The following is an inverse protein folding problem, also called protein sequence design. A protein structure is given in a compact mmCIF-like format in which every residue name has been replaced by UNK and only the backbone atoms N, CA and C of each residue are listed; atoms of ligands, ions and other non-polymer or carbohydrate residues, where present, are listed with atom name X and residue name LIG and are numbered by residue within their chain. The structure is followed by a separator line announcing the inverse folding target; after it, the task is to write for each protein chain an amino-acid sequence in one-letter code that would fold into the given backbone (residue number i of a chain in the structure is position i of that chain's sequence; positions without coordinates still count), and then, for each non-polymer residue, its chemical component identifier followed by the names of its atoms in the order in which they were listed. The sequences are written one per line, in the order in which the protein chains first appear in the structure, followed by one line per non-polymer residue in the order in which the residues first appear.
data_IF_283479029459
#
_entry.id   IF_283479029459
#
_cell.length_a   1.000
_cell.length_b   1.000
_cell.length_c   1.000
_cell.angle_alpha   90.00
_cell.angle_beta   90.00
_cell.angle_gamma   90.00
#
_symmetry.space_group_name_H-M   'P 1'
#
loop_
_entity.id
_entity.type
_entity.pdbx_description
1 polymer ?
#
# COMPACT_ATOMS: atom_id res chain seq x y z
N UNK A 1 1.36 -19.07 15.14
CA UNK A 1 1.96 -17.87 15.70
C UNK A 1 2.78 -16.77 15.02
N UNK A 2 2.11 -15.99 14.62
CA UNK A 2 2.95 -14.95 13.50
C UNK A 2 4.17 -14.71 13.93
N UNK A 3 5.11 -14.58 13.21
CA UNK A 3 6.63 -14.23 13.66
C UNK A 3 7.09 -13.05 12.53
N UNK A 4 5.81 -12.78 11.77
CA UNK A 4 6.19 -11.38 11.15
C UNK A 4 4.88 -10.55 10.75
N UNK A 5 5.24 -9.10 10.46
CA UNK A 5 3.88 -8.28 10.33
C UNK A 5 4.03 -7.66 9.24
N UNK A 6 3.64 -7.27 8.24
CA UNK A 6 4.26 -7.14 6.78
C UNK A 6 2.88 -5.65 6.54
N UNK A 7 3.25 -4.49 6.55
CA UNK A 7 2.60 -3.43 6.27
C UNK A 7 2.63 -3.17 4.84
N UNK A 8 1.09 -2.56 4.11
CA UNK A 8 1.88 -1.61 2.94
C UNK A 8 1.80 -0.33 3.70
N UNK A 9 1.71 0.53 2.46
CA UNK A 9 2.14 2.01 2.86
C UNK A 9 0.87 2.74 2.52
N UNK A 10 0.44 3.07 1.70
CA UNK A 10 -0.40 4.19 1.45
C UNK A 10 -1.77 4.07 1.42
N UNK A 11 -2.11 4.71 1.85
CA UNK A 11 -3.45 4.48 2.75
C UNK A 11 -3.51 3.80 4.19
N UNK A 12 -1.89 3.36 4.46
CA UNK A 12 -2.09 2.77 5.64
C UNK A 12 -0.90 3.48 6.33
N UNK A 13 0.21 3.82 6.35
CA UNK A 13 1.41 4.23 6.75
C UNK A 13 1.66 5.77 7.04
N UNK A 14 1.04 6.21 5.75
CA UNK A 14 0.85 7.53 5.18
C UNK A 14 -0.35 8.32 4.62
N UNK A 15 -1.30 9.38 4.82
CA UNK A 15 -2.50 9.57 4.10
C UNK A 15 -1.79 10.28 2.97
N UNK A 16 -1.78 9.23 2.20
CA UNK A 16 -1.29 9.17 0.24
C UNK A 16 -1.81 9.47 -0.74
N UNK A 17 -3.52 9.07 -0.11
CA UNK A 17 -4.17 8.99 -1.40
C UNK A 17 -4.97 10.13 -1.95
N UNK A 18 -5.08 11.06 -1.30
CA UNK A 18 -5.27 12.41 -1.71
C UNK A 18 -4.30 13.24 -3.07
N UNK A 19 -2.89 12.57 -2.52
CA UNK A 19 -1.79 13.11 -3.34
C UNK A 19 -1.80 11.88 -4.64
N UNK A 20 -1.92 11.01 -4.62
CA UNK A 20 -2.47 10.03 -5.39
C UNK A 20 -3.34 10.57 -6.52
N UNK A 21 -4.82 10.72 -6.12
CA UNK A 21 -5.67 11.11 -6.62
C UNK A 21 -5.56 12.57 -7.32
N UNK A 22 -5.00 13.91 -6.47
CA UNK A 22 -4.18 14.79 -7.17
C UNK A 22 -3.79 14.90 -8.22
N UNK A 23 -2.62 13.72 -8.06
CA UNK A 23 -1.23 13.47 -9.46
C UNK A 23 -1.54 12.86 -10.37
N UNK A 24 -2.83 11.99 -10.25
CA UNK A 24 -3.27 10.98 -11.39
C UNK A 24 -4.24 11.94 -12.32
N UNK A 25 -5.22 12.89 -11.24
CA UNK A 25 -5.81 13.87 -12.10
C UNK A 25 -5.58 14.99 -12.90
N UNK A 26 -4.21 15.36 -12.39
CA UNK A 26 -3.77 16.41 -12.93
C UNK A 26 -2.73 16.03 -13.97
N UNK A 27 -2.34 14.62 -14.28
CA UNK A 27 -2.03 14.43 -15.42
C UNK A 27 -2.45 13.54 -16.35
N UNK A 28 -3.45 12.77 -16.06
CA UNK A 28 -4.51 12.39 -16.50
C UNK A 28 -5.25 13.48 -17.48
N UNK A 29 -5.71 14.55 -16.52
CA UNK A 29 -6.68 15.83 -17.65
C UNK A 29 -5.57 16.03 -18.58
N UNK A 30 -4.23 16.35 -18.48
CA UNK A 30 -3.71 16.88 -19.49
C UNK A 30 -3.69 16.29 -20.35
N UNK A 31 -3.87 14.97 -20.50
CA UNK A 31 -3.94 14.24 -21.55
C UNK A 31 -5.63 14.02 -21.97
N UNK A 32 -6.16 14.54 -21.73
CA UNK A 32 -7.54 14.93 -22.37
C UNK A 32 -8.55 13.70 -21.40
N UNK A 33 -8.16 12.80 -20.51
CA UNK A 33 -8.83 11.57 -19.58
C UNK A 33 -8.87 12.39 -18.61
N UNK A 34 -10.90 12.43 -18.44
CA UNK A 34 -11.74 12.68 -17.57
C UNK A 34 -11.72 11.21 -16.41
N UNK A 35 -10.88 11.51 -15.38
CA UNK A 35 -11.03 10.45 -14.46
C UNK A 35 -11.91 11.12 -13.21
N UNK A 36 -12.58 10.11 -12.77
CA UNK A 36 -14.20 10.13 -11.10
C UNK A 36 -13.61 9.20 -10.32
N UNK A 37 -14.13 9.16 -9.53
CA UNK A 37 -14.37 8.49 -8.10
C UNK A 37 -14.52 7.19 -8.05
N UNK A 38 -14.87 6.78 -8.61
CA UNK A 38 -15.07 4.90 -9.00
C UNK A 38 -13.89 4.30 -9.86
N UNK A 39 -12.94 5.29 -10.54
CA UNK A 39 -12.20 4.57 -11.10
C UNK A 39 -10.99 4.89 -10.16
N UNK A 40 -10.69 5.74 -9.27
CA UNK A 40 -9.89 6.06 -8.11
C UNK A 40 -9.80 4.60 -7.33
N UNK A 41 -11.36 4.33 -7.02
CA UNK A 41 -11.90 3.37 -6.06
C UNK A 41 -11.05 1.77 -6.82
N UNK A 42 -11.54 1.83 -7.76
CA UNK A 42 -11.08 0.35 -8.88
C UNK A 42 -9.21 0.83 -8.75
N UNK A 43 -8.79 1.76 -9.03
CA UNK A 43 -7.12 1.10 -9.16
C UNK A 43 -6.56 1.66 -7.73
N UNK A 44 -7.21 1.77 -6.36
CA UNK A 44 -6.36 1.66 -5.21
C UNK A 44 -6.09 0.81 -4.89
N UNK A 45 -4.06 0.58 -5.02
CA UNK A 45 -3.55 -0.14 -4.06
C UNK A 45 -2.86 -0.86 -5.46
N UNK A 46 -3.29 -0.71 -6.78
CA UNK A 46 -2.47 -1.40 -7.70
C UNK A 46 -1.06 -0.27 -8.10
N UNK A 47 -0.58 -1.20 -9.23
CA UNK A 47 0.79 -0.38 -9.30
C UNK A 47 0.44 0.76 -10.54
N UNK A 48 1.10 1.80 -10.48
CA UNK A 48 1.02 3.36 -11.03
C UNK A 48 1.31 2.88 -12.86
N UNK A 49 1.76 1.65 -12.82
CA UNK A 49 2.46 1.74 -14.58
C UNK A 49 0.93 0.56 -15.33
N UNK A 50 0.39 -0.49 -14.39
CA UNK A 50 -0.72 -1.03 -14.41
C UNK A 50 -2.50 -0.21 -14.96
N UNK A 51 -2.09 1.35 -13.55
CA UNK A 51 -3.14 1.81 -13.94
C UNK A 51 -2.82 2.76 -15.25
N UNK A 52 -1.75 3.33 -15.77
CA UNK A 52 -1.61 4.03 -16.49
C UNK A 52 -1.82 2.96 -17.88
N UNK A 53 -1.52 1.28 -17.85
CA UNK A 53 -2.10 0.58 -18.88
C UNK A 53 -3.30 1.03 -19.21
N UNK A 54 -4.03 0.44 -18.15
CA UNK A 54 -5.66 0.74 -18.32
C UNK A 54 -5.90 1.84 -18.40
N UNK A 55 -5.70 3.48 -18.45
CA UNK A 55 -6.28 4.15 -18.62
C UNK A 55 -5.70 4.09 -20.39
N UNK A 56 -4.75 3.80 -20.38
CA UNK A 56 -4.83 3.66 -22.25
C UNK A 56 -5.54 2.97 -23.05
N UNK A 57 -5.38 2.26 -22.43
CA UNK A 57 -6.78 1.50 -23.45
C UNK A 57 -7.80 1.38 -22.92
N UNK A 58 -8.67 2.42 -22.06
CA UNK A 58 -10.15 2.60 -22.28
C UNK A 58 -9.54 4.50 -23.24
N UNK A 59 -8.71 4.99 -22.99
CA UNK A 59 -8.83 6.30 -24.20
C UNK A 59 -7.14 6.28 -24.47
N UNK A 60 -7.39 6.22 -26.16
CA UNK A 60 -5.56 5.69 -26.01
C UNK A 60 -4.86 7.40 -26.38
N UNK A 61 -4.03 7.67 -26.29
CA UNK A 61 -3.33 9.12 -26.21
C UNK A 61 -1.79 8.31 -27.24
N UNK A 62 -1.39 9.72 -27.47
CA UNK A 62 -0.22 9.36 -28.68
C UNK A 62 0.80 10.85 -28.15
N UNK A 63 0.48 11.54 -27.56
CA UNK A 63 1.66 12.56 -27.18
C UNK A 63 2.37 12.80 -26.07
N UNK A 64 2.16 11.50 -25.38
CA UNK A 64 3.33 11.00 -24.62
C UNK A 64 3.51 9.89 -24.63
N UNK A 65 4.76 9.03 -24.03
CA UNK A 65 4.96 7.89 -23.57
C UNK A 65 4.10 7.38 -22.45
N UNK A 66 3.75 6.14 -22.11
CA UNK A 66 3.07 5.59 -20.71
C UNK A 66 4.42 6.06 -19.92
N UNK A 67 5.22 5.55 -19.77
CA UNK A 67 6.48 5.75 -18.97
C UNK A 67 6.31 7.42 -18.73
N UNK A 68 6.60 8.35 -19.92
CA UNK A 68 6.42 9.36 -19.46
C UNK A 68 5.31 10.17 -18.12
N UNK A 69 4.55 9.15 -18.82
CA UNK A 69 3.14 9.60 -18.05
C UNK A 69 3.11 9.03 -16.15
N UNK A 70 3.68 7.80 -16.59
CA UNK A 70 4.13 7.32 -14.89
C UNK A 70 5.19 7.97 -14.12
N UNK A 71 6.10 8.45 -15.08
CA UNK A 71 7.01 9.29 -14.26
C UNK A 71 6.69 10.70 -14.01
N UNK A 72 5.64 11.38 -14.68
CA UNK A 72 5.23 12.51 -14.13
C UNK A 72 4.31 12.34 -12.59
N UNK A 73 3.57 11.30 -12.63
CA UNK A 73 2.34 11.21 -11.78
C UNK A 73 3.46 10.85 -10.65
N UNK A 74 4.72 9.89 -10.76
CA UNK A 74 5.43 9.45 -9.16
C UNK A 74 6.22 10.51 -9.16
N UNK A 75 6.69 11.96 -9.48
CA UNK A 75 7.18 12.79 -9.48
C UNK A 75 6.76 13.96 -8.78
N UNK A 76 5.55 14.05 -9.27
CA UNK A 76 4.70 15.32 -8.57
C UNK A 76 3.55 14.16 -7.32
N UNK A 77 3.70 13.12 -6.75
CA UNK A 77 3.53 12.25 -5.58
C UNK A 77 4.91 12.27 -4.50
N UNK A 78 5.70 12.40 -5.07
CA UNK A 78 7.10 11.98 -4.42
C UNK A 78 6.99 13.71 -3.77
N UNK A 79 6.65 15.02 -4.75
CA UNK A 79 7.04 16.41 -4.40
C UNK A 79 5.68 16.52 -2.91
N UNK A 80 4.37 16.06 -3.27
CA UNK A 80 3.52 16.02 -2.33
C UNK A 80 3.65 16.03 -0.76
N UNK A 81 4.24 14.01 -1.12
CA UNK A 81 4.66 13.46 -0.16
C UNK A 81 5.60 14.37 0.64
N UNK A 82 6.79 14.75 0.33
CA UNK A 82 7.71 15.56 0.85
C UNK A 82 7.22 16.86 1.71
N UNK A 83 6.42 16.94 0.81
CA UNK A 83 5.93 18.97 1.97
C UNK A 83 5.04 18.96 2.55
N UNK A 84 3.81 18.11 1.87
CA UNK A 84 2.73 17.46 3.00
C UNK A 84 2.65 16.36 3.83
N UNK A 85 2.69 15.25 3.76
CA UNK A 85 2.79 13.86 4.18
C UNK A 85 2.80 13.81 5.85
N UNK A 86 2.04 13.10 6.00
CA UNK A 86 1.49 12.58 7.51
C UNK A 86 0.93 10.97 7.77
N UNK A 87 1.71 10.92 9.07
CA UNK A 87 1.29 9.74 9.39
C UNK A 87 0.05 9.49 9.74
N UNK A 88 -0.50 8.31 9.43
CA UNK A 88 -2.24 7.80 9.56
C UNK A 88 -2.38 7.71 11.37
N UNK A 89 -3.41 7.61 11.95
CA UNK A 89 -3.17 7.57 13.21
C UNK A 89 -3.05 6.08 13.80
N UNK A 90 -2.03 5.80 14.95
CA UNK A 90 -1.58 4.64 15.55
C UNK A 90 -0.56 4.21 14.75
N UNK A 91 0.47 4.65 13.57
CA UNK A 91 1.45 4.10 12.99
C UNK A 91 2.50 4.54 13.80
N UNK A 92 2.82 5.03 14.64
CA UNK A 92 4.31 5.50 15.30
C UNK A 92 4.23 4.10 16.82
N UNK A 93 3.11 4.57 17.08
CA UNK A 93 2.12 3.71 18.39
C UNK A 93 2.59 2.41 18.03
N UNK A 94 2.05 1.67 16.93
CA UNK A 94 1.84 0.28 16.45
C UNK A 94 3.26 -0.19 16.33
N UNK A 95 4.06 0.48 15.40
CA UNK A 95 5.60 0.46 15.10
C UNK A 95 6.28 0.42 16.36
N UNK A 96 6.57 1.05 16.85
CA UNK A 96 6.94 1.37 18.43
C UNK A 96 6.71 -0.37 19.60
N UNK A 97 5.53 -0.40 19.48
CA UNK A 97 5.17 -1.84 20.17
C UNK A 97 5.03 -3.37 19.56
N UNK A 98 5.58 -3.04 17.97
CA UNK A 98 5.91 -4.29 17.04
C UNK A 98 7.56 -4.47 17.35
N UNK A 99 8.61 -3.75 17.23
CA UNK A 99 9.88 -3.33 17.66
C UNK A 99 10.45 -4.02 18.91
N UNK A 100 9.32 -3.77 19.85
CA UNK A 100 9.44 -4.19 21.57
C UNK A 100 9.26 -5.92 21.74
N UNK A 101 8.45 -6.44 20.25
CA UNK A 101 7.92 -7.91 20.58
C UNK A 101 9.14 -8.84 19.54
N UNK A 102 9.23 -9.79 19.55
CA UNK A 102 10.21 -10.82 18.94
C UNK A 102 9.62 -10.69 17.36
N UNK A 103 8.50 -10.55 16.60
CA UNK A 103 7.98 -10.37 15.26
C UNK A 103 9.26 -9.48 14.49
N UNK A 104 9.52 -9.56 13.25
CA UNK A 104 10.18 -9.20 12.02
C UNK A 104 8.99 -8.33 11.36
N UNK A 105 10.19 -7.33 11.38
CA UNK A 105 9.02 -6.25 10.96
C UNK A 105 9.14 -5.70 8.86
N UNK A 106 7.87 -6.21 7.98
CA UNK A 106 8.33 -5.77 6.46
C UNK A 106 7.44 -4.76 6.21
N UNK A 107 8.10 -3.41 4.76
CA UNK A 107 7.50 -2.80 4.15
C UNK A 107 7.14 -3.25 2.97
N UNK A 108 5.72 -3.86 2.45
CA UNK A 108 5.57 -4.10 0.91
C UNK A 108 4.65 -3.36 0.31
N UNK A 109 4.95 -2.42 -0.89
CA UNK A 109 4.33 -1.58 -1.71
C UNK A 109 3.87 -1.77 -3.00
N UNK A 110 3.05 -1.65 -3.59
CA UNK A 110 2.21 -1.17 -4.99
C UNK A 110 3.62 0.21 -5.86
N UNK A 111 3.98 1.11 -4.83
CA UNK A 111 4.99 2.20 -5.04
C UNK A 111 6.28 1.93 -5.64
N UNK A 112 6.23 2.38 -6.56
CA UNK A 112 7.83 2.69 -6.75
C UNK A 112 8.71 3.03 -5.93
N UNK A 113 10.18 2.16 -5.69
CA UNK A 113 11.03 2.62 -4.72
C UNK A 113 10.99 4.21 -4.24
N UNK A 114 11.62 4.78 -4.86
CA UNK A 114 11.66 6.26 -4.96
C UNK A 114 10.70 6.79 -4.42
N UNK A 115 9.36 6.45 -4.16
CA UNK A 115 8.45 7.15 -3.29
C UNK A 115 7.96 6.19 -2.18
N UNK A 116 8.60 5.05 -2.00
CA UNK A 116 8.85 4.03 -0.58
C UNK A 116 9.80 5.22 0.33
N UNK A 117 10.93 5.17 -0.23
CA UNK A 117 11.97 6.10 0.20
C UNK A 117 11.86 7.07 0.78
N UNK A 118 10.89 8.13 0.32
CA UNK A 118 10.42 9.81 0.06
C UNK A 118 9.17 9.51 1.71
N UNK A 119 8.16 8.26 1.18
CA UNK A 119 7.69 8.19 2.71
C UNK A 119 8.40 8.23 4.16
N UNK A 120 9.53 6.82 3.70
CA UNK A 120 10.20 6.44 4.74
C UNK A 120 11.02 7.79 5.32
N UNK A 121 11.66 8.57 4.55
CA UNK A 121 11.90 9.50 5.30
C UNK A 121 11.22 10.82 5.94
N UNK A 122 10.41 11.21 4.97
CA UNK A 122 9.48 11.75 5.55
C UNK A 122 8.60 11.52 7.04
N UNK A 123 8.30 10.32 7.24
CA UNK A 123 8.13 10.18 8.45
C UNK A 123 8.83 9.67 9.43
N UNK A 124 9.91 9.46 9.31
CA UNK A 124 11.22 9.08 9.73
C UNK A 124 11.03 7.75 10.52
N UNK A 125 11.00 6.76 9.50
CA UNK A 125 10.63 5.34 10.05
C UNK A 125 10.94 4.19 9.32
N UNK A 126 12.12 4.55 8.26
CA UNK A 126 13.22 3.34 7.62
C UNK A 126 13.49 2.90 8.83
N UNK A 127 13.94 2.69 9.92
CA UNK A 127 14.64 2.18 10.90
C UNK A 127 13.82 0.47 11.45
N UNK A 128 12.31 1.15 11.74
CA UNK A 128 11.32 0.15 11.68
C UNK A 128 11.47 -1.39 11.21
N UNK A 129 11.85 -1.62 9.92
CA UNK A 129 11.34 -2.23 8.92
C UNK A 129 12.64 -2.74 8.82
N UNK A 130 12.81 -4.15 8.77
CA UNK A 130 14.05 -5.16 8.13
C UNK A 130 14.31 -4.95 6.56
N UNK A 131 12.89 -5.16 6.36
CA UNK A 131 12.62 -5.55 4.66
C UNK A 131 12.17 -4.80 4.46
N UNK A 132 12.19 -3.95 3.02
CA UNK A 132 11.34 -2.68 2.50
C UNK A 132 11.37 -3.13 0.90
N UNK A 133 10.18 -3.37 0.30
CA UNK A 133 9.49 -4.06 -0.98
C UNK A 133 9.12 -3.54 -1.64
N UNK A 134 9.23 -3.44 -2.98
CA UNK A 134 8.43 -2.49 -3.91
C UNK A 134 7.57 -3.80 -5.27
N UNK A 135 6.63 -3.64 -5.48
CA UNK A 135 5.87 -4.37 -6.30
C UNK A 135 6.79 -4.11 -7.92
N UNK A 136 7.65 -2.65 -8.03
CA UNK A 136 7.83 -2.47 -9.13
C UNK A 136 9.06 -3.24 -9.58
N UNK A 137 9.38 -4.41 -8.47
CA UNK A 137 10.38 -5.07 -9.02
C UNK A 137 10.00 -6.98 -9.27
N UNK A 138 8.44 -6.43 -8.96
CA UNK A 138 7.75 -8.11 -9.22
C UNK A 138 6.92 -7.48 -10.89
N UNK A 139 6.44 -8.82 -11.43
CA UNK A 139 6.02 -9.16 -12.18
C UNK A 139 4.63 -8.63 -12.51
N UNK A 140 3.95 -8.74 -11.17
CA UNK A 140 2.75 -8.35 -11.36
C UNK A 140 2.46 -7.73 -9.93
N UNK A 141 1.79 -6.47 -9.92
CA UNK A 141 1.29 -5.48 -9.02
C UNK A 141 -0.15 -6.69 -8.16
N UNK A 142 -0.37 -5.45 -6.79
CA UNK A 142 -1.78 -6.21 -6.35
C UNK A 142 -3.45 -6.52 -7.31
N UNK A 143 -3.74 -7.14 -7.24
CA UNK A 143 -3.96 -8.34 -5.93
C UNK A 143 -2.77 -9.44 -6.11
N UNK A 144 -1.89 -9.99 -7.26
CA UNK A 144 -1.36 -11.07 -7.24
C UNK A 144 -0.91 -10.87 -5.90
N UNK A 145 -0.09 -12.22 -5.61
CA UNK A 145 0.16 -12.04 -4.45
C UNK A 145 1.80 -12.27 -3.78
N UNK A 146 2.57 -12.10 -5.42
CA UNK A 146 4.02 -12.17 -5.39
C UNK A 146 4.59 -10.98 -4.40
N UNK A 147 4.33 -9.98 -4.18
CA UNK A 147 4.64 -9.20 -3.83
C UNK A 147 4.75 -9.19 -2.07
N UNK A 148 3.79 -9.81 -1.27
CA UNK A 148 3.96 -10.16 -0.32
C UNK A 148 4.54 -11.65 0.17
N UNK A 149 4.64 -12.61 -0.79
CA UNK A 149 5.62 -14.12 -0.99
C UNK A 149 6.83 -13.59 -0.97
N UNK A 150 7.52 -12.36 -1.84
CA UNK A 150 8.73 -12.08 -1.95
C UNK A 150 9.07 -11.40 -0.84
N UNK A 151 8.47 -10.31 0.06
CA UNK A 151 8.86 -10.01 1.36
C UNK A 151 9.03 -10.89 2.23
N UNK A 152 7.67 -11.70 2.55
CA UNK A 152 7.97 -12.72 3.50
C UNK A 152 9.05 -13.88 3.53
N UNK A 153 9.43 -13.92 2.08
CA UNK A 153 11.36 -15.15 1.62
C UNK A 153 12.04 -14.16 2.02
N UNK A 154 12.45 -13.27 2.05
CA UNK A 154 13.70 -11.91 2.20
C UNK A 154 13.54 -11.63 4.12
N UNK A 155 12.38 -11.60 4.83
CA UNK A 155 12.33 -12.08 6.48
C UNK A 155 12.57 -12.84 6.60
N UNK A 156 12.93 -13.76 6.09
CA UNK A 156 13.15 -15.98 6.29
C UNK A 156 12.04 -16.10 6.79
N UNK A 157 10.82 -16.07 6.34
CA UNK A 157 9.43 -16.66 7.20
C UNK A 157 8.57 -17.52 6.21
N UNK A 158 7.90 -18.27 6.95
CA UNK A 158 6.56 -18.62 5.82
C UNK A 158 5.56 -17.48 5.92
N UNK A 159 4.95 -17.09 4.61
CA UNK A 159 3.82 -16.83 4.57
C UNK A 159 2.63 -17.38 5.48
N UNK A 160 2.34 -18.62 5.96
CA UNK A 160 1.56 -18.67 7.13
C UNK A 160 1.87 -18.22 8.41
N UNK A 161 3.12 -17.84 8.56
CA UNK A 161 3.39 -16.97 9.95
C UNK A 161 3.38 -15.90 9.56
N UNK A 162 2.71 -15.19 8.71
CA UNK A 162 2.67 -13.75 8.38
C UNK A 162 1.28 -12.96 8.36
N UNK A 163 1.49 -11.87 9.54
CA UNK A 163 0.13 -11.19 9.39
C UNK A 163 0.19 -9.66 8.58
N UNK A 164 -0.51 -9.47 7.81
CA UNK A 164 -0.65 -7.74 6.83
C UNK A 164 -1.22 -7.31 7.03
N UNK A 165 -0.72 -6.02 7.32
CA UNK A 165 -2.05 -4.55 7.69
C UNK A 165 -2.10 -4.15 5.89
N UNK A 166 -3.45 -4.08 5.67
CA UNK A 166 -3.89 -3.36 4.63
C UNK A 166 -5.06 -2.35 4.42
N UNK A 167 -4.91 -1.14 3.70
CA UNK A 167 -6.41 -0.47 3.30
C UNK A 167 -7.12 -0.29 2.08
N UNK A 168 -6.78 -1.14 1.07
CA UNK A 168 -6.89 -1.43 -0.24
C UNK A 168 -7.87 -2.97 -0.25
N UNK A 169 -9.20 -2.90 -1.31
CA UNK A 169 -9.60 -4.35 -1.91
C UNK A 169 -8.75 -5.45 -2.20
N UNK A 170 -7.44 -4.52 -3.10
CA UNK A 170 -6.33 -5.21 -4.08
C UNK A 170 -5.49 -6.03 -3.02
N UNK A 171 -5.29 -5.16 -2.27
CA UNK A 171 -4.11 -5.55 -0.97
C UNK A 171 -4.47 -6.91 0.09
N UNK A 172 -5.59 -6.46 0.02
CA UNK A 172 -5.91 -7.91 1.13
C UNK A 172 -6.59 -8.95 -0.20
N UNK A 173 -7.26 -9.69 -1.11
CA UNK A 173 -7.31 -10.02 -1.57
C UNK A 173 -5.35 -10.37 -1.71
N UNK A 174 -4.45 -9.58 -2.63
CA UNK A 174 -3.16 -10.34 -2.67
C UNK A 174 -2.23 -11.11 -0.84
N UNK A 175 -2.71 -10.10 0.16
CA UNK A 175 -2.78 -10.97 1.46
C UNK A 175 -2.81 -12.33 1.51
N UNK A 176 -4.47 -12.83 1.32
CA UNK A 176 -5.10 -14.17 1.94
C UNK A 176 -4.52 -14.83 0.43
N UNK A 177 -4.35 -14.28 -0.76
CA UNK A 177 -4.38 -15.17 -1.95
C UNK A 177 -2.26 -15.69 -1.55
N UNK A 178 -1.88 -15.34 -0.89
CA UNK A 178 -0.78 -15.26 -0.10
C UNK A 178 -0.55 -16.16 0.46
N UNK A 179 -2.12 -16.67 1.11
CA UNK A 179 -1.95 -17.45 2.35
C UNK A 179 -1.37 -17.40 3.41
N UNK A 180 -1.65 -15.38 3.95
CA UNK A 180 -1.18 -14.76 4.86
C UNK A 180 -2.31 -14.64 6.10
N UNK A 181 -2.25 -13.79 6.99
CA UNK A 181 -3.23 -13.28 7.93
C UNK A 181 -3.26 -11.93 7.85
N UNK A 182 -4.66 -11.16 7.38
CA UNK A 182 -4.76 -9.83 7.01
C UNK A 182 -5.76 -9.35 7.89
N UNK A 183 -5.32 -8.01 8.61
CA UNK A 183 -5.95 -6.87 8.89
C UNK A 183 -5.86 -5.98 7.96
N UNK A 184 -7.71 -5.44 7.83
CA UNK A 184 -7.71 -4.49 7.22
C UNK A 184 -8.25 -3.00 7.80
N UNK A 185 -7.84 -2.29 7.30
CA UNK A 185 -7.58 -0.72 8.11
C UNK A 185 -7.97 0.42 6.77
N UNK A 186 -9.76 -0.14 6.36
CA UNK A 186 -9.54 0.95 5.15
C UNK A 186 -10.15 2.30 6.04
N UNK A 187 -9.64 3.39 4.74
CA UNK A 187 -10.35 4.82 5.24
C UNK A 187 -11.76 5.01 5.31
N UNK A 188 -11.73 5.92 7.13
CA UNK A 188 -12.67 6.08 7.95
C UNK A 188 -14.37 5.68 7.20
N UNK A 189 -14.35 6.47 5.77
CA UNK A 189 -15.76 6.04 5.23
C UNK A 189 -16.18 4.46 4.67
N UNK A 190 -15.08 3.76 4.27
CA UNK A 190 -15.27 2.44 3.90
C UNK A 190 -15.34 1.70 4.91
N UNK A 191 -15.35 1.51 6.45
CA UNK A 191 -15.69 0.63 7.17
C UNK A 191 -16.92 -0.43 7.27
N UNK A 192 -18.05 0.20 6.76
CA UNK A 192 -19.04 -0.16 6.77
C UNK A 192 -19.54 -0.81 5.46
N UNK A 193 -18.18 -1.39 4.17
CA UNK A 193 -18.46 -1.89 3.23
C UNK A 193 -18.23 -3.14 3.41
N UNK A 194 -19.18 -3.80 2.70
CA UNK A 194 -18.66 -5.55 2.89
C UNK A 194 -17.78 -6.03 1.83
N UNK A 195 -17.35 -5.01 1.14
CA UNK A 195 -15.49 -5.69 0.42
C UNK A 195 -14.91 -6.13 1.48
N UNK A 196 -14.15 -5.60 2.64
CA UNK A 196 -13.40 -5.96 3.46
C UNK A 196 -13.30 -7.52 4.23
N UNK A 197 -15.21 -7.95 4.18
CA UNK A 197 -15.22 -9.48 5.25
C UNK A 197 -14.36 -10.35 4.69
N UNK A 198 -13.71 -10.60 3.85
CA UNK A 198 -12.67 -11.74 3.84
C UNK A 198 -11.61 -11.54 4.44
N UNK A 199 -11.61 -10.25 4.66
CA UNK A 199 -9.83 -9.70 6.11
C UNK A 199 -10.41 -10.67 7.20
N UNK A 200 -9.13 -11.12 7.98
CA UNK A 200 -9.36 -12.01 9.30
C UNK A 200 -10.02 -10.90 10.00
N UNK A 201 -9.50 -9.40 10.24
CA UNK A 201 -10.35 -8.90 10.94
C UNK A 201 -10.21 -7.40 10.28
N UNK A 202 -11.24 -6.60 10.74
CA UNK A 202 -10.89 -5.27 9.95
C UNK A 202 -11.54 -3.87 11.06
N UNK A 203 -10.11 -2.93 11.54
CA UNK A 203 -10.10 -2.36 12.26
C UNK A 203 -10.45 -0.90 11.55
N UNK A 204 -10.57 0.65 12.48
CA UNK A 204 -10.86 1.37 12.51
C UNK A 204 -9.54 2.48 11.95
N UNK A 205 -8.80 1.87 12.94
CA UNK A 205 -6.97 2.45 12.56
C UNK A 205 -5.90 1.55 13.38
N UNK A 206 -5.06 1.49 13.01
CA UNK A 206 -3.64 0.98 13.71
C UNK A 206 -3.58 1.17 15.24
N UNK A 207 -4.21 1.83 15.82
CA UNK A 207 -4.59 2.12 17.06
C UNK A 207 -5.16 1.10 17.74
N UNK A 208 -6.45 0.68 17.03
CA UNK A 208 -6.98 -0.64 17.18
C UNK A 208 -6.23 -1.92 17.68
N UNK A 209 -5.51 -1.97 17.10
CA UNK A 209 -4.40 -3.23 17.53
C UNK A 209 -3.97 -3.54 18.53
N UNK A 210 -4.00 -4.57 19.01
CA UNK A 210 -3.23 -4.91 20.52
C UNK A 210 -2.40 -6.04 19.83
N UNK A 211 -0.98 -5.99 20.54
CA UNK A 211 -0.06 -7.02 20.21
C UNK A 211 -0.32 -8.35 20.99
N UNK A 212 -1.75 -8.35 21.42
CA UNK A 212 -2.57 -9.67 22.12
C UNK A 212 -3.24 -10.51 20.68
N UNK A 213 -3.07 -9.33 20.05
CA UNK A 213 -4.13 -10.17 18.92
C UNK A 213 -3.19 -11.16 18.10
N UNK A 214 -2.05 -10.63 18.11
CA UNK A 214 -1.09 -11.95 17.45
C UNK A 214 -1.17 -13.10 18.05
N UNK A 215 -1.73 -13.11 19.08
CA UNK A 215 -1.57 -14.85 19.41
C UNK A 215 -3.09 -15.46 19.32
N UNK A 216 -3.84 -14.48 19.10
CA UNK A 216 -5.41 -15.32 18.76
C UNK A 216 -5.59 -15.50 17.41
N UNK A 217 -4.41 -15.73 16.57
CA UNK A 217 -4.33 -16.14 14.82
C UNK A 217 -3.83 -17.22 14.50
#
# INVERSE_FOLDING_TARGET
MIKAVIFDMDGLLIDSEPFWQESENLVFNSLGIKTNKEMFEIFMGKRIDEVVDAMWEIQNWNHKSKTEVVDSIVNHVIKLVKAKGKALTGVYNTLENLKQSSVKLGLASSSKMNIIEAVLDKLNIREYFEVVHSAEYEEYGKPHPQIFISTAKMLGVNPSECLVFEDSLNGVISALAANMKCFAIPESGALNLKKFIIANKTLGSLNDFKITDLESL
#
